data_IF_099810678558
#
_entry.id   IF_099810678558
#
_cell.length_a   1.000
_cell.length_b   1.000
_cell.length_c   1.000
_cell.angle_alpha   90.00
_cell.angle_beta   90.00
_cell.angle_gamma   90.00
#
_symmetry.space_group_name_H-M   'P 1'
#
loop_
_entity.id
_entity.type
_entity.pdbx_description
1 polymer ?
#
# COMPACT_ATOMS: atom_id res chain seq x y z
N UNK A 1 15.77 -26.29 10.86
CA UNK A 1 16.62 -25.32 11.06
C UNK A 1 15.66 -23.86 10.14
N UNK A 2 15.84 -24.42 8.85
CA UNK A 2 15.16 -23.56 7.39
C UNK A 2 13.01 -22.83 8.27
N UNK A 3 12.63 -24.02 8.55
CA UNK A 3 11.25 -24.02 9.26
C UNK A 3 11.05 -22.83 10.19
N UNK A 4 11.90 -22.74 11.65
CA UNK A 4 12.37 -21.81 12.42
C UNK A 4 12.36 -20.38 12.10
N UNK A 5 13.16 -20.37 11.46
CA UNK A 5 13.96 -19.06 10.27
C UNK A 5 12.51 -18.25 9.93
N UNK A 6 11.86 -19.14 9.09
CA UNK A 6 10.41 -18.86 8.37
C UNK A 6 9.35 -18.35 9.74
N UNK A 7 9.27 -18.82 10.71
CA UNK A 7 8.24 -18.78 11.70
C UNK A 7 9.26 -17.56 12.12
N UNK A 8 10.16 -17.04 12.47
CA UNK A 8 10.55 -16.27 13.57
C UNK A 8 10.21 -15.13 12.15
N UNK A 9 10.61 -15.42 10.92
CA UNK A 9 10.07 -14.01 10.19
C UNK A 9 8.75 -13.38 10.05
N UNK A 10 7.92 -14.72 9.73
CA UNK A 10 6.44 -14.59 9.91
C UNK A 10 5.89 -13.91 11.18
N UNK A 11 6.70 -13.57 12.52
CA UNK A 11 6.13 -13.01 13.25
C UNK A 11 6.27 -11.53 13.45
N UNK A 12 7.64 -10.96 12.91
CA UNK A 12 7.43 -9.77 12.75
C UNK A 12 6.92 -8.89 11.93
N UNK A 13 5.35 -8.34 12.40
CA UNK A 13 4.63 -7.73 11.62
C UNK A 13 5.27 -6.41 11.25
N UNK A 14 5.78 -5.89 11.99
CA UNK A 14 6.37 -4.22 11.68
C UNK A 14 7.37 -4.09 10.55
N UNK A 15 7.70 -3.21 9.95
CA UNK A 15 8.64 -2.99 8.75
C UNK A 15 10.16 -2.74 9.89
N UNK A 16 9.76 -2.01 10.82
CA UNK A 16 10.97 -1.51 11.92
C UNK A 16 11.64 -2.49 12.42
N UNK A 17 10.70 -3.73 13.01
CA UNK A 17 10.92 -5.22 13.10
C UNK A 17 12.15 -5.56 12.18
N UNK A 18 11.18 -6.01 11.06
CA UNK A 18 12.19 -6.94 9.90
C UNK A 18 13.17 -6.09 9.54
N UNK A 19 13.58 -4.57 9.40
CA UNK A 19 14.93 -3.78 9.03
C UNK A 19 15.99 -4.19 10.86
N UNK A 20 15.43 -3.71 11.63
CA UNK A 20 16.36 -4.16 12.82
C UNK A 20 16.87 -5.61 12.56
N UNK A 21 16.43 -6.29 12.74
CA UNK A 21 16.80 -8.43 12.66
C UNK A 21 17.44 -8.27 11.78
N UNK A 22 17.07 -7.72 9.84
CA UNK A 22 17.78 -8.32 9.32
C UNK A 22 19.60 -7.25 9.53
N UNK A 23 19.45 -5.98 9.75
CA UNK A 23 20.97 -5.39 9.98
C UNK A 23 21.22 -5.99 10.52
N UNK A 24 20.94 -5.98 11.33
CA UNK A 24 22.02 -6.75 12.95
C UNK A 24 22.37 -8.02 13.06
N UNK A 25 21.32 -8.78 11.89
CA UNK A 25 22.32 -10.46 11.19
C UNK A 25 23.63 -9.74 10.73
N UNK A 26 23.40 -9.16 9.52
CA UNK A 26 24.29 -8.61 8.90
C UNK A 26 25.54 -8.04 9.30
N UNK A 27 25.33 -7.06 10.06
CA UNK A 27 26.12 -6.57 11.45
C UNK A 27 26.88 -7.65 11.97
N UNK A 28 26.29 -8.14 13.16
CA UNK A 28 26.87 -8.69 13.42
C UNK A 28 27.93 -9.91 13.18
N UNK A 29 27.84 -10.72 11.78
CA UNK A 29 28.00 -11.20 10.80
C UNK A 29 29.23 -10.64 10.46
N UNK A 30 29.48 -9.51 9.99
CA UNK A 30 30.45 -8.89 9.64
C UNK A 30 31.58 -8.41 11.06
N UNK A 31 30.55 -8.37 12.07
CA UNK A 31 31.61 -8.03 13.11
C UNK A 31 32.54 -9.12 13.66
N UNK A 32 31.72 -10.21 13.62
CA UNK A 32 32.45 -11.53 14.21
C UNK A 32 33.51 -11.58 13.23
N UNK A 33 32.81 -12.03 11.87
CA UNK A 33 34.29 -12.22 10.79
C UNK A 33 35.54 -11.13 11.33
N UNK A 34 35.07 -9.88 10.96
CA UNK A 34 36.58 -9.39 11.43
C UNK A 34 37.34 -9.78 12.64
N UNK A 35 36.73 -9.51 13.72
CA UNK A 35 37.53 -10.33 14.76
C UNK A 35 38.12 -10.98 14.21
N UNK A 36 37.16 -12.15 13.97
CA UNK A 36 37.92 -13.51 13.62
C UNK A 36 39.37 -13.12 12.70
N UNK A 37 39.42 -12.19 11.78
CA UNK A 37 40.56 -11.47 11.18
C UNK A 37 41.80 -10.96 11.83
N UNK A 38 41.24 -10.04 12.53
CA UNK A 38 42.00 -9.03 13.33
C UNK A 38 42.92 -10.40 14.04
N UNK A 39 41.94 -11.19 14.97
CA UNK A 39 42.88 -12.35 15.80
C UNK A 39 43.78 -13.05 14.77
N UNK A 40 43.38 -13.74 13.63
CA UNK A 40 44.38 -14.43 12.61
C UNK A 40 45.73 -13.67 11.92
N UNK A 41 45.42 -12.21 11.89
CA UNK A 41 46.53 -11.29 11.48
C UNK A 41 47.46 -11.00 12.28
N UNK A 42 47.01 -11.06 13.93
CA UNK A 42 47.88 -10.59 15.16
C UNK A 42 48.12 -9.02 15.06
N UNK A 43 47.75 -8.22 14.83
CA UNK A 43 47.96 -6.95 14.92
C UNK A 43 48.00 -6.43 16.12
N UNK A 44 46.92 -6.80 17.08
CA UNK A 44 46.94 -6.12 18.33
C UNK A 44 45.96 -6.91 19.45
N UNK A 45 46.17 -7.49 20.42
CA UNK A 45 45.31 -7.55 21.79
C UNK A 45 44.23 -6.43 21.59
N UNK A 46 44.31 -5.92 22.17
CA UNK A 46 43.43 -4.67 22.60
C UNK A 46 42.15 -4.30 21.05
N UNK A 47 43.21 -4.68 19.59
CA UNK A 47 42.18 -4.74 18.58
C UNK A 47 41.18 -5.27 18.30
N UNK A 48 41.88 -6.61 18.69
CA UNK A 48 41.27 -7.85 18.90
C UNK A 48 39.31 -7.89 19.92
N UNK A 49 40.36 -7.38 20.86
CA UNK A 49 39.47 -7.18 22.26
C UNK A 49 38.35 -6.22 21.82
N UNK A 50 38.31 -5.03 20.54
CA UNK A 50 37.28 -4.13 20.45
C UNK A 50 36.67 -4.64 19.13
N UNK A 51 37.33 -5.51 18.11
CA UNK A 51 36.25 -5.89 16.98
C UNK A 51 35.42 -7.25 17.83
N UNK A 52 35.60 -8.05 18.63
CA UNK A 52 34.69 -8.44 19.61
C UNK A 52 33.88 -7.94 20.47
N UNK A 53 34.09 -7.07 20.94
CA UNK A 53 33.07 -5.68 21.65
C UNK A 53 32.27 -5.22 20.71
N UNK A 54 32.36 -5.13 19.09
CA UNK A 54 31.09 -4.91 18.34
C UNK A 54 30.06 -5.95 18.20
N UNK A 55 30.64 -7.26 18.40
CA UNK A 55 29.62 -8.34 18.04
C UNK A 55 29.17 -8.10 19.71
N UNK A 56 29.49 -8.63 20.66
CA UNK A 56 28.99 -8.44 22.12
C UNK A 56 27.95 -7.34 21.80
N UNK A 57 28.03 -5.79 21.73
CA UNK A 57 27.49 -4.69 21.75
C UNK A 57 26.32 -5.06 20.87
N UNK A 58 26.70 -5.98 19.36
CA UNK A 58 25.05 -6.21 18.71
C UNK A 58 24.05 -6.77 19.48
N UNK A 59 24.81 -8.02 20.39
CA UNK A 59 24.08 -8.94 20.76
C UNK A 59 23.16 -8.77 22.04
N UNK A 60 23.85 -7.76 22.75
CA UNK A 60 23.15 -7.06 24.14
C UNK A 60 22.18 -5.70 23.57
N UNK A 61 22.44 -5.37 22.36
CA UNK A 61 21.11 -4.68 21.67
C UNK A 61 19.90 -5.01 21.61
N UNK A 62 20.09 -6.45 20.77
CA UNK A 62 19.21 -6.92 20.21
C UNK A 62 18.19 -7.71 21.49
N UNK A 63 19.06 -8.27 22.56
CA UNK A 63 18.15 -8.86 23.90
C UNK A 63 17.55 -7.63 24.71
N UNK A 64 18.04 -6.37 24.68
CA UNK A 64 17.36 -5.11 25.48
C UNK A 64 15.97 -4.95 24.23
N UNK A 65 16.15 -5.01 22.98
CA UNK A 65 15.47 -4.64 22.15
C UNK A 65 14.03 -5.84 22.08
N UNK A 66 14.73 -7.39 22.33
CA UNK A 66 13.62 -7.99 22.91
C UNK A 66 12.48 -7.77 24.14
N UNK A 67 13.03 -7.20 24.97
CA UNK A 67 12.92 -6.72 26.13
C UNK A 67 11.90 -5.54 26.36
N UNK A 68 12.47 -4.62 26.25
CA UNK A 68 11.82 -3.06 25.64
C UNK A 68 10.48 -3.44 24.52
N UNK A 69 10.61 -3.85 23.46
CA UNK A 69 10.06 -3.82 22.37
C UNK A 69 10.41 -2.80 21.83
N UNK A 70 11.36 -1.42 22.08
CA UNK A 70 11.64 -0.49 21.33
C UNK A 70 12.39 -0.78 20.39
N UNK A 71 12.74 -1.17 19.25
CA UNK A 71 13.67 -1.64 18.18
C UNK A 71 14.06 -1.05 17.39
N UNK A 72 13.48 0.50 17.17
CA UNK A 72 13.77 1.75 16.77
C UNK A 72 15.48 2.44 17.25
N UNK A 73 14.60 2.54 18.58
CA UNK A 73 15.34 3.68 19.92
C UNK A 73 16.38 2.63 19.67
N UNK A 74 16.52 1.27 19.88
CA UNK A 74 17.98 0.18 20.57
C UNK A 74 18.48 0.34 18.90
N UNK A 75 18.10 0.26 17.51
CA UNK A 75 19.31 0.19 16.70
C UNK A 75 19.85 1.72 16.72
N UNK A 76 19.08 2.89 16.68
CA UNK A 76 19.85 4.23 16.81
C UNK A 76 20.90 4.28 18.05
N UNK A 77 20.68 3.42 19.59
CA UNK A 77 21.63 3.51 20.16
C UNK A 77 22.56 2.53 19.31
N UNK A 78 22.80 1.31 19.02
CA UNK A 78 23.70 0.39 18.52
C UNK A 78 24.12 1.15 17.20
N UNK A 79 24.17 2.08 16.35
CA UNK A 79 24.55 2.36 15.76
C UNK A 79 25.44 3.56 16.04
N UNK A 80 24.88 4.40 17.15
CA UNK A 80 25.69 5.33 18.18
C UNK A 80 26.92 4.65 18.96
N UNK A 81 26.85 3.73 19.59
CA UNK A 81 27.87 3.20 19.84
C UNK A 81 29.02 2.76 19.14
N UNK A 82 28.32 2.15 17.65
CA UNK A 82 29.50 1.54 17.24
C UNK A 82 30.41 3.20 16.26
N UNK A 83 29.42 3.76 15.77
CA UNK A 83 30.09 4.75 15.28
C UNK A 83 31.03 5.81 16.18
N UNK A 84 30.37 5.97 17.30
CA UNK A 84 30.97 7.16 18.09
C UNK A 84 32.00 6.57 19.12
N UNK A 85 32.21 5.22 19.19
CA UNK A 85 33.08 4.46 20.58
C UNK A 85 33.41 3.51 19.65
N UNK A 86 33.19 2.78 19.18
CA UNK A 86 34.24 1.48 18.28
C UNK A 86 35.25 1.73 17.63
N UNK A 87 34.31 2.14 16.55
CA UNK A 87 34.99 2.69 15.20
C UNK A 87 36.19 3.68 15.26
N UNK A 88 36.21 4.55 16.37
CA UNK A 88 37.41 5.55 16.62
C UNK A 88 38.83 4.55 17.32
N UNK A 89 37.97 3.74 18.53
CA UNK A 89 39.00 2.89 19.26
C UNK A 89 40.23 1.98 18.00
N UNK A 90 39.13 1.42 17.01
CA UNK A 90 39.55 0.68 16.41
C UNK A 90 40.38 1.47 15.23
N UNK A 91 40.04 2.20 14.86
CA UNK A 91 41.12 3.31 13.89
C UNK A 91 42.04 3.75 14.95
N UNK A 92 42.23 4.08 15.97
CA UNK A 92 43.58 3.72 17.06
C UNK A 92 44.31 2.40 16.78
N UNK A 93 43.69 1.54 16.73
CA UNK A 93 43.95 0.39 17.28
C UNK A 93 44.54 -0.22 15.78
N UNK A 94 44.45 0.06 15.04
CA UNK A 94 44.07 -0.95 13.59
C UNK A 94 45.48 -0.15 12.49
N UNK A 95 45.84 1.01 12.64
CA UNK A 95 46.70 1.61 12.11
C UNK A 95 45.91 2.74 11.15
N UNK A 96 44.77 2.74 11.25
CA UNK A 96 43.96 4.54 11.08
C UNK A 96 43.83 4.22 9.93
N UNK A 97 44.40 5.50 9.55
CA UNK A 97 44.46 6.32 7.85
C UNK A 97 44.84 5.26 6.78
N UNK A 98 46.00 4.21 7.00
CA UNK A 98 46.56 3.14 6.53
C UNK A 98 45.77 1.53 6.63
N UNK A 99 45.11 1.57 7.05
CA UNK A 99 44.54 0.28 7.06
C UNK A 99 42.77 0.56 6.40
N UNK A 100 42.07 -0.74 6.39
CA UNK A 100 40.60 -0.59 6.27
C UNK A 100 40.15 0.29 7.03
N UNK A 101 40.05 0.79 7.84
CA UNK A 101 39.75 1.81 8.84
C UNK A 101 38.49 3.03 8.50
N UNK A 102 38.97 3.87 7.79
CA UNK A 102 37.91 4.59 6.67
C UNK A 102 37.06 4.09 6.36
N UNK A 103 36.83 3.29 5.58
CA UNK A 103 35.64 2.04 4.83
C UNK A 103 34.92 1.71 6.19
N UNK A 104 35.37 1.19 7.07
CA UNK A 104 34.54 1.09 8.49
C UNK A 104 33.77 2.20 8.99
N UNK A 105 34.57 3.20 8.86
CA UNK A 105 33.51 4.42 9.36
C UNK A 105 32.81 4.79 8.79
N UNK A 106 32.77 5.06 7.24
CA UNK A 106 32.05 5.44 5.76
C UNK A 106 30.84 4.36 6.43
N UNK A 107 30.74 2.70 6.83
CA UNK A 107 29.56 1.76 6.47
C UNK A 107 28.92 2.25 7.83
N UNK A 108 29.92 2.31 9.13
CA UNK A 108 29.17 2.54 10.47
C UNK A 108 28.37 4.08 10.62
N UNK A 109 28.62 5.13 9.73
CA UNK A 109 27.51 6.24 9.16
C UNK A 109 26.66 6.23 8.11
N UNK A 110 26.70 5.45 7.66
CA UNK A 110 25.62 4.71 6.35
C UNK A 110 24.37 3.57 7.34
N UNK A 111 25.07 3.00 8.27
CA UNK A 111 23.96 2.59 8.74
C UNK A 111 22.96 3.27 9.58
N UNK A 112 23.23 4.46 10.12
CA UNK A 112 22.53 5.55 10.74
C UNK A 112 21.28 6.10 9.88
N UNK A 113 21.99 5.92 8.24
CA UNK A 113 20.27 6.45 7.42
C UNK A 113 19.39 5.69 7.60
N UNK A 114 19.46 4.62 8.00
CA UNK A 114 18.35 3.21 7.93
C UNK A 114 17.80 3.46 9.19
N UNK A 115 17.69 4.41 10.27
CA UNK A 115 17.46 4.02 11.11
C UNK A 115 15.85 5.21 11.12
N UNK A 116 14.57 4.97 11.92
CA UNK A 116 13.84 5.48 11.37
C UNK A 116 13.49 6.94 12.68
N UNK A 117 13.04 7.83 12.26
CA UNK A 117 12.94 9.23 13.15
C UNK A 117 13.40 10.13 13.31
N UNK A 118 13.66 11.62 14.19
CA UNK A 118 13.92 12.74 14.13
C UNK A 118 15.08 12.61 14.68
N UNK A 119 15.44 12.08 15.28
CA UNK A 119 16.75 11.99 16.18
C UNK A 119 17.94 11.38 15.05
N UNK A 120 17.76 10.71 13.81
CA UNK A 120 18.96 10.44 13.43
C UNK A 120 19.83 11.31 12.85
N UNK A 121 19.67 12.43 12.51
CA UNK A 121 20.24 13.54 11.72
C UNK A 121 21.31 13.89 12.64
N UNK A 122 20.85 14.51 14.04
CA UNK A 122 21.51 14.72 15.37
C UNK A 122 22.55 13.18 15.58
N UNK A 123 22.24 12.36 15.39
CA UNK A 123 23.20 11.24 15.63
C UNK A 123 24.53 10.95 14.33
N UNK A 124 24.00 11.31 13.54
CA UNK A 124 25.21 11.07 12.48
C UNK A 124 25.75 12.56 12.05
N UNK A 125 25.18 13.72 12.13
CA UNK A 125 26.37 14.53 12.46
C UNK A 125 27.30 14.56 13.51
N UNK A 126 26.69 14.57 14.67
CA UNK A 126 27.36 13.84 16.46
C UNK A 126 28.44 12.95 15.74
N UNK A 127 28.06 11.64 15.12
CA UNK A 127 28.99 10.29 14.84
C UNK A 127 29.85 10.73 14.22
N UNK A 128 29.50 11.84 12.83
CA UNK A 128 30.62 12.33 11.87
C UNK A 128 31.86 13.14 12.33
N UNK A 129 31.45 13.55 13.11
CA UNK A 129 32.24 14.86 14.10
C UNK A 129 33.46 14.14 14.56
N UNK A 130 32.84 13.85 15.64
CA UNK A 130 33.57 12.30 16.53
C UNK A 130 34.85 11.79 15.44
N UNK A 131 34.15 11.29 14.13
CA UNK A 131 35.17 9.90 13.45
C UNK A 131 36.34 11.02 13.14
N UNK A 132 35.76 12.83 12.81
CA UNK A 132 36.77 13.78 11.99
C UNK A 132 37.38 14.11 12.60
N UNK A 133 37.19 14.46 13.88
CA UNK A 133 38.15 14.61 15.17
C UNK A 133 39.35 13.47 15.25
N UNK A 134 38.80 12.42 15.56
CA UNK A 134 39.77 11.29 15.46
C UNK A 134 41.01 11.33 14.44
N UNK A 135 40.14 11.14 13.14
CA UNK A 135 41.15 11.00 11.68
C UNK A 135 42.03 11.98 12.14
N UNK A 136 41.54 13.68 12.21
CA UNK A 136 42.78 14.81 12.88
C UNK A 136 43.66 14.91 14.02
N UNK A 137 43.00 14.10 14.75
CA UNK A 137 43.68 13.98 16.53
C UNK A 137 44.95 12.86 15.75
N UNK A 138 44.89 12.02 14.85
CA UNK A 138 45.81 10.83 14.77
C UNK A 138 46.85 11.70 13.49
N UNK A 139 46.39 12.60 12.62
CA UNK A 139 47.51 13.61 11.83
C UNK A 139 47.89 14.26 12.38
N UNK A 140 47.59 15.31 14.15
CA UNK A 140 48.26 15.95 14.61
C UNK A 140 49.35 15.33 15.45
N UNK A 141 48.92 14.08 15.75
CA UNK A 141 50.07 12.76 16.73
C UNK A 141 49.82 11.63 16.02
N UNK A 142 50.73 11.51 15.23
CA UNK A 142 50.48 9.78 14.99
C UNK A 142 50.89 8.95 15.58
N UNK A 143 51.59 9.38 16.80
CA UNK A 143 52.02 8.32 18.05
C UNK A 143 50.99 8.04 18.79
N UNK A 144 49.52 8.55 18.29
CA UNK A 144 48.33 7.85 18.74
C UNK A 144 47.79 6.41 17.96
N UNK A 145 48.29 6.56 17.22
CA UNK A 145 48.74 5.07 16.48
C UNK A 145 49.51 3.85 16.61
N UNK A 146 48.90 2.72 17.00
CA UNK A 146 49.35 2.09 18.32
C UNK A 146 49.79 0.91 17.39
N UNK A 147 49.28 0.51 16.19
CA UNK A 147 49.45 -0.69 15.12
C UNK A 147 50.02 0.33 13.76
N UNK A 148 51.61 -0.36 13.60
CA UNK A 148 52.10 -0.01 12.52
C UNK A 148 51.86 -1.32 11.47
N UNK A 149 50.99 -1.05 10.43
CA UNK A 149 50.55 -1.91 9.48
C UNK A 149 52.39 -1.92 8.49
N UNK A 150 52.33 -3.46 7.92
CA UNK A 150 53.62 -3.22 6.96
C UNK A 150 52.78 -3.17 5.76
N UNK A 151 53.13 -2.96 4.06
CA UNK A 151 52.87 -2.66 3.39
C UNK A 151 51.67 -3.48 2.71
N UNK A 152 52.09 -5.05 3.22
CA UNK A 152 51.32 -6.31 2.64
C UNK A 152 50.17 -6.28 3.03
N UNK A 153 49.97 -6.35 4.69
CA UNK A 153 49.05 -6.45 5.45
C UNK A 153 48.00 -5.26 5.38
N UNK A 154 48.86 -4.12 5.18
CA UNK A 154 48.01 -2.99 5.01
C UNK A 154 46.76 -2.99 3.38
N UNK A 155 47.73 -3.67 2.41
CA UNK A 155 46.89 -4.12 1.28
C UNK A 155 45.94 -5.05 1.44
N UNK A 156 46.24 -6.28 2.30
CA UNK A 156 45.32 -7.09 2.58
C UNK A 156 44.20 -6.65 3.21
N UNK A 157 44.24 -5.94 3.91
CA UNK A 157 43.07 -5.61 5.68
C UNK A 157 42.46 -4.20 4.54
N UNK A 158 42.94 -3.76 3.63
CA UNK A 158 41.73 -2.63 3.14
C UNK A 158 41.24 -3.71 2.16
N UNK A 159 41.43 -4.52 1.04
CA UNK A 159 40.99 -5.60 0.21
C UNK A 159 39.74 -6.31 1.50
N UNK A 160 39.92 -7.03 2.20
CA UNK A 160 39.39 -7.62 3.12
C UNK A 160 38.23 -6.42 3.60
N UNK A 161 38.20 -5.24 4.07
CA UNK A 161 37.74 -4.52 4.66
C UNK A 161 36.52 -4.10 3.33
N UNK A 162 37.57 -3.63 2.40
CA UNK A 162 36.38 -3.06 0.76
C UNK A 162 35.42 -4.29 0.43
N UNK A 163 35.83 -5.71 0.66
CA UNK A 163 34.56 -6.59 -0.05
C UNK A 163 33.86 -6.86 1.23
N UNK A 164 33.54 -6.47 2.59
CA UNK A 164 32.68 -6.76 3.48
C UNK A 164 32.01 -5.82 4.21
N UNK A 165 32.45 -4.43 3.63
CA UNK A 165 31.73 -3.43 3.96
C UNK A 165 30.95 -2.51 2.74
N UNK A 166 31.53 -3.54 1.33
CA UNK A 166 30.28 -2.97 -0.12
C UNK A 166 29.51 -4.30 0.37
N UNK A 167 29.86 -5.65 0.31
CA UNK A 167 28.98 -6.45 0.69
C UNK A 167 28.01 -5.83 1.53
N UNK A 168 27.94 -5.45 2.62
CA UNK A 168 26.99 -5.05 3.89
C UNK A 168 26.09 -3.67 3.41
N UNK A 169 26.53 -2.69 2.41
CA UNK A 169 25.82 -1.74 2.32
C UNK A 169 24.78 -2.58 0.94
N UNK A 170 25.33 -3.01 0.33
CA UNK A 170 24.85 -3.46 -0.95
C UNK A 170 23.83 -4.96 -0.29
N UNK A 171 23.60 -5.45 0.61
CA UNK A 171 22.52 -6.27 1.42
C UNK A 171 21.85 -5.82 2.18
N UNK A 172 22.38 -4.76 2.76
CA UNK A 172 21.29 -4.14 3.72
C UNK A 172 20.72 -2.96 2.47
N UNK A 173 20.83 -2.51 1.64
CA UNK A 173 20.82 -1.65 0.45
C UNK A 173 18.98 -2.23 -0.29
N UNK A 174 19.94 -3.43 -0.43
CA UNK A 174 18.43 -4.03 -1.71
C UNK A 174 17.70 -4.99 -0.90
N UNK A 175 17.87 -5.37 0.69
CA UNK A 175 16.83 -5.66 1.27
C UNK A 175 15.83 -4.62 2.03
N UNK A 176 16.56 -3.34 2.44
CA UNK A 176 15.69 -1.81 2.48
C UNK A 176 14.42 -1.52 1.84
N UNK A 177 15.56 -1.80 0.02
CA UNK A 177 14.35 -1.35 -0.46
C UNK A 177 12.99 -2.11 -1.24
N UNK A 178 13.94 -3.52 -1.00
CA UNK A 178 12.86 -4.85 -1.11
C UNK A 178 11.94 -5.03 0.04
N UNK A 179 11.98 -4.23 1.24
CA UNK A 179 10.93 -4.33 2.35
C UNK A 179 10.42 -3.06 2.29
N UNK A 180 10.46 -1.98 1.48
CA UNK A 180 10.13 -1.13 1.35
C UNK A 180 8.96 -1.19 0.60
N UNK A 181 9.37 -1.64 -1.06
CA UNK A 181 8.28 -1.80 -1.80
C UNK A 181 6.97 -2.65 -1.66
N UNK A 182 7.52 -3.71 -0.71
CA UNK A 182 6.57 -4.80 -0.41
C UNK A 182 5.36 -4.15 0.50
N UNK A 183 6.07 -3.31 1.40
CA UNK A 183 5.06 -2.24 2.51
C UNK A 183 4.30 -1.59 1.18
N UNK A 184 4.75 -0.88 0.35
CA UNK A 184 3.72 0.05 -0.23
C UNK A 184 2.57 -0.92 -1.25
N UNK A 185 3.52 -2.06 -1.98
CA UNK A 185 2.09 -2.54 -2.55
C UNK A 185 0.90 -3.18 -1.75
N UNK A 186 1.29 -3.56 -0.84
CA UNK A 186 0.59 -3.79 0.62
C UNK A 186 -0.65 -2.48 0.97
N UNK A 187 -0.18 -1.42 0.68
CA UNK A 187 -0.75 -0.12 1.19
C UNK A 187 -2.10 0.03 -0.35
N UNK A 188 -1.22 0.05 -1.65
CA UNK A 188 -2.15 0.37 -2.97
C UNK A 188 -3.08 -0.90 -2.93
N UNK A 189 -2.56 -2.19 -2.43
CA UNK A 189 -4.23 -3.29 -2.55
C UNK A 189 -5.07 -2.66 -1.37
N UNK A 190 -4.77 -2.15 -0.14
CA UNK A 190 -5.55 -1.60 0.39
C UNK A 190 -6.78 -0.60 0.41
N UNK A 191 -6.02 0.66 -0.48
CA UNK A 191 -6.20 1.69 -0.82
C UNK A 191 -7.51 0.97 -2.28
N UNK A 192 -7.06 0.11 -2.76
CA UNK A 192 -7.53 -0.57 -4.15
C UNK A 192 -9.13 -0.76 -3.16
N UNK A 193 -9.30 -1.67 -2.43
CA UNK A 193 -10.17 -2.20 -1.94
C UNK A 193 -11.01 -1.36 -1.22
N UNK A 194 -10.47 -0.68 -0.77
CA UNK A 194 -10.76 0.71 0.14
C UNK A 194 -11.89 1.19 -0.93
N UNK A 195 -10.99 1.53 -1.61
CA UNK A 195 -12.41 2.10 -3.00
C UNK A 195 -12.68 1.50 -3.92
N UNK A 196 -12.85 0.67 -4.09
CA UNK A 196 -13.78 -0.88 -4.12
C UNK A 196 -14.83 -1.12 -3.76
N UNK A 197 -15.39 -0.92 -2.07
CA UNK A 197 -15.67 -0.95 -1.34
C UNK A 197 -16.95 0.23 -1.22
N UNK A 198 -16.26 1.35 -1.33
CA UNK A 198 -16.68 2.74 -1.70
C UNK A 198 -17.26 3.21 -2.60
N UNK A 199 -17.12 2.69 -3.77
CA UNK A 199 -17.67 2.94 -5.13
C UNK A 199 -18.90 1.74 -5.25
N UNK A 200 -19.38 0.97 -4.11
CA UNK A 200 -19.91 -0.29 -4.49
C UNK A 200 -21.54 -0.18 -3.58
N UNK A 201 -22.30 -0.79 -3.78
CA UNK A 201 -23.52 -0.89 -2.90
C UNK A 201 -23.69 -2.17 -2.50
N UNK A 202 -23.44 -2.74 -1.26
CA UNK A 202 -23.20 -3.31 -0.43
C UNK A 202 -24.00 -4.62 -0.39
N UNK A 203 -25.21 -4.17 -0.76
CA UNK A 203 -26.76 -5.21 -0.93
C UNK A 203 -26.56 -5.74 -2.59
N UNK A 204 -26.13 -4.78 -3.13
CA UNK A 204 -26.82 -5.40 -4.55
C UNK A 204 -24.61 -5.81 -5.60
N UNK A 205 -23.85 -5.10 -4.64
CA UNK A 205 -22.92 -5.05 -5.67
C UNK A 205 -22.94 -3.89 -7.06
N UNK A 206 -23.78 -3.43 -7.20
CA UNK A 206 -23.74 -2.22 -8.35
C UNK A 206 -22.89 -1.23 -7.80
N UNK A 207 -22.79 -0.33 -8.38
CA UNK A 207 -22.41 1.23 -8.26
C UNK A 207 -23.16 1.77 -7.36
N UNK A 208 -22.80 2.56 -6.10
CA UNK A 208 -23.36 3.14 -5.41
C UNK A 208 -23.97 4.75 -5.96
N UNK A 209 -24.59 4.97 -5.65
CA UNK A 209 -24.99 6.72 -6.00
C UNK A 209 -24.18 7.91 -5.93
N UNK A 210 -23.30 7.95 -4.76
CA UNK A 210 -21.57 8.63 -5.19
C UNK A 210 -21.17 8.29 -6.29
N UNK A 211 -20.64 6.84 -6.71
CA UNK A 211 -19.96 6.83 -7.82
C UNK A 211 -20.17 7.59 -8.84
N UNK A 212 -22.03 7.58 -8.73
CA UNK A 212 -22.51 7.56 -10.19
C UNK A 212 -22.95 8.77 -9.86
N UNK A 213 -22.75 9.99 -9.17
CA UNK A 213 -22.85 11.27 -9.27
C UNK A 213 -21.59 11.47 -10.03
N UNK A 214 -20.46 10.91 -9.64
CA UNK A 214 -19.16 11.43 -10.30
C UNK A 214 -18.63 11.12 -11.37
N UNK A 215 -19.64 9.47 -12.07
CA UNK A 215 -19.51 9.41 -13.01
C UNK A 215 -19.94 10.50 -14.25
N UNK A 216 -20.91 10.75 -13.60
CA UNK A 216 -21.85 11.36 -14.57
C UNK A 216 -21.51 12.99 -14.67
N UNK A 217 -20.74 13.34 -13.41
CA UNK A 217 -20.30 14.92 -13.31
C UNK A 217 -18.95 14.68 -14.73
N UNK A 218 -18.33 13.69 -14.25
CA UNK A 218 -16.97 13.64 -15.01
C UNK A 218 -17.41 13.44 -16.73
N UNK A 219 -18.77 12.69 -17.07
CA UNK A 219 -19.05 12.47 -18.31
C UNK A 219 -19.64 13.58 -19.17
N UNK A 220 -20.21 14.62 -18.36
CA UNK A 220 -20.43 16.50 -18.27
C UNK A 220 -19.37 16.86 -18.86
N UNK A 221 -18.41 17.03 -17.90
CA UNK A 221 -17.18 17.80 -18.06
C UNK A 221 -16.06 17.75 -18.97
N UNK A 222 -15.43 16.43 -19.02
CA UNK A 222 -15.00 15.91 -20.30
C UNK A 222 -15.58 15.44 -21.85
N UNK A 223 -17.09 16.33 -21.78
CA UNK A 223 -18.03 15.94 -22.84
C UNK A 223 -17.33 14.71 -23.70
N UNK A 224 -17.05 13.61 -23.00
CA UNK A 224 -16.81 12.52 -23.34
C UNK A 224 -18.20 11.76 -23.67
N UNK A 225 -18.61 11.74 -25.40
CA UNK A 225 -19.69 11.03 -25.89
C UNK A 225 -21.36 11.55 -25.19
N UNK A 226 -22.33 11.52 -26.21
CA UNK A 226 -23.66 11.49 -25.70
C UNK A 226 -24.01 10.20 -25.47
N UNK A 227 -24.34 10.37 -24.12
CA UNK A 227 -25.10 9.05 -24.13
C UNK A 227 -26.71 8.69 -23.35
N UNK A 228 -27.05 7.94 -22.94
CA UNK A 228 -28.36 7.63 -22.54
C UNK A 228 -28.63 7.58 -21.22
N UNK A 229 -29.69 7.51 -20.34
CA UNK A 229 -29.99 7.74 -18.72
C UNK A 229 -31.11 7.24 -18.93
N UNK A 230 -31.20 5.82 -18.08
CA UNK A 230 -32.37 5.56 -17.33
C UNK A 230 -32.69 5.61 -15.59
N UNK A 231 -33.60 5.45 -15.19
CA UNK A 231 -33.56 5.42 -13.78
C UNK A 231 -35.11 4.59 -13.66
N UNK A 232 -34.56 3.83 -13.43
CA UNK A 232 -35.67 2.48 -12.95
C UNK A 232 -36.24 2.31 -11.43
N UNK A 233 -37.61 2.11 -11.48
CA UNK A 233 -38.09 1.93 -10.33
C UNK A 233 -38.82 0.81 -9.77
N UNK A 234 -38.81 0.02 -8.46
CA UNK A 234 -39.40 -1.59 -8.73
C UNK A 234 -40.85 -1.36 -8.50
N UNK A 235 -41.76 -1.39 -8.64
CA UNK A 235 -43.07 -1.02 -8.42
C UNK A 235 -43.90 -1.68 -7.53
N UNK A 236 -44.65 -0.95 -6.30
CA UNK A 236 -45.08 -1.25 -5.01
C UNK A 236 -44.12 -2.31 -4.21
N UNK A 237 -42.72 -1.79 -4.72
CA UNK A 237 -41.74 -2.46 -4.10
C UNK A 237 -41.71 -2.16 -1.44
N UNK A 238 -42.80 -1.25 -1.42
CA UNK A 238 -43.30 -1.22 0.07
C UNK A 238 -44.39 -2.32 0.55
N UNK A 239 -45.43 -2.73 -0.81
CA UNK A 239 -45.90 -3.73 -0.64
C UNK A 239 -45.33 -5.03 -0.68
N UNK A 240 -44.16 -5.89 -1.08
CA UNK A 240 -43.87 -6.38 -1.12
C UNK A 240 -43.20 -6.24 0.32
N UNK A 241 -42.12 -5.47 0.85
CA UNK A 241 -41.62 -5.60 2.27
C UNK A 241 -42.31 -5.89 3.30
N UNK A 242 -43.93 -5.39 3.20
CA UNK A 242 -45.07 -5.50 4.05
C UNK A 242 -45.85 -6.70 4.13
N UNK A 243 -45.64 -7.37 2.59
CA UNK A 243 -46.52 -8.84 2.49
C UNK A 243 -45.59 -10.29 2.85
N UNK A 244 -44.42 -9.86 2.42
CA UNK A 244 -43.12 -10.96 2.79
C UNK A 244 -41.87 -10.96 3.37
N UNK A 245 -42.03 -9.44 4.36
CA UNK A 245 -41.16 -9.44 5.34
C UNK A 245 -39.79 -8.40 4.57
N UNK A 246 -38.86 -7.69 5.00
CA UNK A 246 -37.73 -7.02 4.98
C UNK A 246 -36.59 -8.09 3.96
N UNK A 247 -36.43 -9.38 4.68
CA UNK A 247 -35.41 -10.34 3.95
C UNK A 247 -35.53 -10.32 2.38
N UNK A 248 -36.87 -11.18 2.16
CA UNK A 248 -37.30 -11.15 0.95
C UNK A 248 -37.58 -10.14 0.02
N UNK A 249 -37.66 -8.55 0.76
CA UNK A 249 -37.49 -7.02 -0.06
C UNK A 249 -35.71 -7.08 -0.56
N UNK A 250 -34.57 -7.61 0.45
CA UNK A 250 -33.25 -7.23 0.29
C UNK A 250 -33.02 -8.87 -0.97
N UNK A 251 -33.69 -10.00 -0.83
CA UNK A 251 -33.63 -10.53 -2.14
C UNK A 251 -34.36 -10.13 -3.19
N UNK A 252 -35.15 -9.59 -3.54
CA UNK A 252 -36.00 -8.95 -4.61
C UNK A 252 -34.62 -7.87 -5.31
N UNK A 253 -33.82 -6.77 -4.10
CA UNK A 253 -32.62 -6.13 -4.82
C UNK A 253 -32.04 -6.62 -5.21
N UNK A 254 -31.50 -7.58 -4.33
CA UNK A 254 -29.96 -8.57 -4.69
C UNK A 254 -30.33 -9.14 -6.28
N UNK A 255 -31.92 -9.51 -6.62
CA UNK A 255 -32.08 -10.34 -8.01
C UNK A 255 -31.91 -9.44 -8.61
N UNK A 256 -32.56 -8.10 -8.88
CA UNK A 256 -32.65 -6.84 -9.78
C UNK A 256 -31.33 -6.42 -9.92
N UNK A 257 -30.67 -5.90 -8.75
CA UNK A 257 -28.97 -5.73 -8.95
C UNK A 257 -28.12 -6.86 -9.63
N UNK A 258 -28.05 -8.10 -9.43
CA UNK A 258 -27.40 -8.84 -10.58
C UNK A 258 -27.88 -9.31 -12.16
N UNK A 259 -29.28 -8.73 -12.01
CA UNK A 259 -30.02 -8.93 -13.39
C UNK A 259 -28.98 -7.72 -14.54
N UNK A 260 -29.35 -6.90 -14.01
CA UNK A 260 -28.43 -5.38 -14.28
C UNK A 260 -27.03 -5.84 -14.34
N UNK A 261 -26.82 -6.30 -13.51
CA UNK A 261 -24.92 -6.04 -13.42
C UNK A 261 -24.66 -7.26 -14.74
N UNK A 262 -25.10 -7.98 -15.26
CA UNK A 262 -24.70 -9.31 -15.63
C UNK A 262 -25.26 -8.76 -17.42
N UNK A 263 -25.73 -7.62 -17.63
CA UNK A 263 -26.20 -6.94 -18.85
C UNK A 263 -25.53 -5.63 -18.62
N UNK A 264 -24.86 -4.87 -17.79
CA UNK A 264 -23.34 -4.20 -18.26
C UNK A 264 -22.13 -4.09 -18.89
N UNK A 265 -22.04 -3.33 -19.52
CA UNK A 265 -20.75 -3.73 -20.36
C UNK A 265 -19.80 -2.76 -19.79
N UNK A 266 -19.13 -2.62 -18.96
CA UNK A 266 -18.24 -2.25 -18.17
C UNK A 266 -17.31 -1.38 -19.43
N UNK A 267 -16.80 -2.46 -20.40
CA UNK A 267 -16.12 -1.93 -21.50
C UNK A 267 -16.23 -0.76 -22.29
N UNK A 268 -17.37 -0.79 -22.56
CA UNK A 268 -18.39 0.42 -23.60
C UNK A 268 -18.52 1.73 -22.73
N UNK A 269 -18.06 1.49 -21.48
CA UNK A 269 -18.13 2.59 -20.64
C UNK A 269 -19.55 3.06 -20.19
N UNK A 270 -20.65 1.66 -19.99
CA UNK A 270 -21.32 1.72 -19.53
C UNK A 270 -21.29 1.90 -17.35
N UNK A 271 -22.70 2.52 -17.19
CA UNK A 271 -22.79 2.22 -15.60
C UNK A 271 -23.86 2.04 -15.23
N UNK A 272 -24.33 0.84 -14.09
CA UNK A 272 -24.50 0.88 -13.30
C UNK A 272 -25.24 0.65 -12.37
N UNK A 273 -26.01 1.53 -10.98
CA UNK A 273 -26.16 2.23 -10.31
C UNK A 273 -26.85 1.59 -9.33
N UNK A 274 -26.80 1.40 -7.89
CA UNK A 274 -27.94 2.23 -7.30
C UNK A 274 -28.34 3.06 -6.42
N UNK A 275 -29.26 3.55 -6.96
CA UNK A 275 -29.49 5.27 -6.28
C UNK A 275 -30.23 5.08 -5.37
N UNK A 276 -30.97 4.64 -4.94
CA UNK A 276 -31.87 4.51 -4.15
C UNK A 276 -32.33 3.54 -3.25
N UNK A 277 -33.33 2.78 -2.33
CA UNK A 277 -33.40 1.61 -1.96
C UNK A 277 -34.23 0.98 -3.07
N UNK A 278 -35.03 1.31 -3.59
CA UNK A 278 -35.40 0.44 -4.08
C UNK A 278 -35.35 0.61 -6.05
N UNK A 279 -34.36 2.29 -5.87
CA UNK A 279 -34.41 2.52 -7.61
C UNK A 279 -32.77 2.34 -7.93
N UNK A 280 -32.78 2.17 -9.38
CA UNK A 280 -31.60 2.01 -10.13
C UNK A 280 -31.17 3.00 -10.89
N UNK A 281 -30.42 2.91 -11.49
CA UNK A 281 -29.62 3.97 -12.97
C UNK A 281 -28.84 3.33 -12.96
N UNK A 282 -29.20 3.68 -14.71
CA UNK A 282 -28.48 3.20 -15.80
C UNK A 282 -27.92 4.26 -16.86
N UNK A 283 -26.73 4.51 -16.72
CA UNK A 283 -25.74 5.15 -17.82
C UNK A 283 -25.60 4.05 -18.87
N UNK A 284 -25.77 4.74 -20.27
CA UNK A 284 -26.36 3.61 -21.62
C UNK A 284 -25.08 4.34 -22.73
N UNK A 285 -24.21 3.41 -23.08
CA UNK A 285 -23.47 4.26 -24.03
C UNK A 285 -24.02 3.50 -25.50
N UNK A 286 -24.56 4.43 -26.09
CA UNK A 286 -25.20 3.73 -27.37
C UNK A 286 -25.01 4.04 -28.84
N UNK A 287 -24.89 3.50 -30.12
CA UNK A 287 -25.03 4.18 -31.18
C UNK A 287 -26.50 5.08 -31.56
N UNK A 288 -27.58 4.96 -30.52
CA UNK A 288 -28.73 5.57 -31.29
C UNK A 288 -29.77 5.34 -29.78
N UNK A 289 -30.64 6.08 -29.95
CA UNK A 289 -31.74 6.08 -28.84
C UNK A 289 -32.19 4.37 -28.88
N UNK A 290 -32.40 4.50 -30.08
CA UNK A 290 -33.48 2.92 -29.92
C UNK A 290 -32.95 2.04 -29.68
N UNK A 291 -31.36 2.24 -29.66
CA UNK A 291 -30.45 0.88 -29.19
C UNK A 291 -30.74 0.85 -27.58
N UNK A 292 -30.35 1.87 -27.28
CA UNK A 292 -30.12 2.46 -26.21
C UNK A 292 -31.69 2.21 -25.18
N UNK A 293 -32.95 2.50 -25.82
CA UNK A 293 -34.27 1.91 -25.08
C UNK A 293 -34.19 0.55 -25.23
N UNK A 294 -33.93 0.20 -26.78
CA UNK A 294 -34.19 -1.26 -26.10
C UNK A 294 -33.48 -2.16 -25.82
N UNK A 295 -32.27 -1.77 -24.95
CA UNK A 295 -31.36 -2.70 -23.62
C UNK A 295 -32.56 -2.26 -22.28
N UNK A 296 -32.67 -1.32 -22.01
CA UNK A 296 -33.91 -0.73 -20.72
C UNK A 296 -34.77 -1.19 -21.15
N UNK A 297 -35.49 -1.75 -22.04
CA UNK A 297 -36.89 -2.26 -22.25
C UNK A 297 -36.51 -3.79 -22.10
N UNK A 298 -35.39 -4.64 -22.77
CA UNK A 298 -35.33 -5.71 -22.33
C UNK A 298 -35.17 -5.97 -20.98
N UNK A 299 -34.22 -5.26 -19.84
CA UNK A 299 -34.45 -5.14 -18.60
C UNK A 299 -35.93 -5.44 -18.20
N UNK A 300 -36.76 -4.40 -18.52
CA UNK A 300 -37.84 -3.91 -17.87
C UNK A 300 -38.32 -5.81 -17.81
N UNK A 301 -38.57 -6.43 -19.55
CA UNK A 301 -39.32 -7.58 -19.82
C UNK A 301 -38.05 -8.63 -19.03
N UNK A 302 -37.30 -8.42 -18.40
CA UNK A 302 -36.18 -9.92 -17.91
C UNK A 302 -36.88 -9.45 -16.84
N UNK A 303 -36.62 -8.41 -15.55
CA UNK A 303 -37.36 -8.48 -14.27
C UNK A 303 -38.57 -9.12 -14.19
N UNK A 304 -39.79 -8.27 -15.25
CA UNK A 304 -40.87 -9.34 -15.77
C UNK A 304 -40.73 -10.46 -15.40
N UNK A 305 -40.12 -11.25 -16.05
CA UNK A 305 -40.09 -12.46 -16.23
C UNK A 305 -39.38 -13.42 -14.81
N UNK A 306 -38.52 -12.75 -13.83
CA UNK A 306 -37.87 -13.10 -12.84
C UNK A 306 -39.07 -13.81 -12.02
N UNK A 307 -38.49 -15.23 -11.50
CA UNK A 307 -39.44 -15.99 -10.32
C UNK A 307 -38.46 -16.25 -9.17
N UNK A 308 -39.06 -16.34 -8.14
CA UNK A 308 -38.64 -16.48 -6.75
C UNK A 308 -38.67 -17.93 -6.18
N UNK A 309 -37.55 -18.66 -5.75
CA UNK A 309 -38.34 -19.82 -5.49
C UNK A 309 -38.86 -20.36 -4.81
N UNK A 310 -39.05 -19.24 -3.49
CA UNK A 310 -39.50 -19.56 -2.18
C UNK A 310 -40.66 -18.64 -2.16
N UNK A 311 -41.09 -17.97 -3.27
CA UNK A 311 -42.47 -17.00 -3.68
C UNK A 311 -42.88 -17.35 -4.95
N UNK A 312 -43.10 -18.36 -6.17
CA UNK A 312 -43.25 -18.17 -7.11
C UNK A 312 -44.55 -17.40 -7.98
N UNK A 313 -45.71 -16.95 -6.75
CA UNK A 313 -46.32 -16.31 -6.99
C UNK A 313 -46.13 -14.86 -7.16
N UNK A 314 -45.18 -14.61 -6.54
CA UNK A 314 -44.77 -13.01 -6.96
C UNK A 314 -44.13 -12.48 -8.38
N UNK A 315 -44.94 -11.66 -8.88
CA UNK A 315 -44.38 -11.01 -9.99
C UNK A 315 -44.09 -9.36 -9.82
N UNK A 316 -42.87 -9.29 -10.20
CA UNK A 316 -42.09 -7.81 -9.99
C UNK A 316 -42.52 -7.13 -11.21
N UNK A 317 -42.60 -5.91 -11.27
CA UNK A 317 -42.48 -4.85 -12.53
C UNK A 317 -41.27 -3.24 -12.32
N UNK A 318 -41.10 -2.90 -13.23
CA UNK A 318 -40.28 -1.96 -12.61
C UNK A 318 -41.12 -0.80 -14.16
N UNK A 319 -41.22 0.71 -13.33
CA UNK A 319 -40.89 1.44 -13.96
C UNK A 319 -40.50 2.62 -13.81
N UNK A 320 -39.87 2.76 -14.94
CA UNK A 320 -38.76 3.89 -15.81
C UNK A 320 -38.97 5.55 -16.40
N UNK A 321 -38.26 6.34 -16.00
CA UNK A 321 -38.13 6.84 -17.03
C UNK A 321 -36.78 7.16 -17.82
N UNK A 322 -36.49 7.54 -19.07
CA UNK A 322 -35.58 7.47 -20.09
C UNK A 322 -34.86 8.53 -20.84
N UNK A 323 -33.71 9.40 -20.50
CA UNK A 323 -34.05 10.50 -21.52
C UNK A 323 -32.32 10.71 -22.17
N UNK A 324 -32.19 10.91 -23.38
CA UNK A 324 -31.39 11.55 -24.06
C UNK A 324 -30.11 12.22 -23.97
N UNK A 325 -28.56 11.94 -23.20
CA UNK A 325 -27.92 13.33 -22.45
C UNK A 325 -26.97 13.50 -23.45
N UNK A 326 -27.24 14.00 -24.37
CA UNK A 326 -26.33 14.90 -25.39
C UNK A 326 -25.44 16.29 -24.78
N UNK A 327 -24.20 16.13 -25.45
CA UNK A 327 -23.25 16.93 -25.10
C UNK A 327 -23.16 18.20 -25.04
N UNK A 328 -24.39 18.85 -25.29
CA UNK A 328 -25.07 20.29 -25.21
C UNK A 328 -26.68 20.03 -24.71
N UNK A 329 -27.38 19.32 -24.27
CA UNK A 329 -28.20 19.49 -23.67
C UNK A 329 -28.93 19.79 -22.50
N UNK A 330 -27.92 19.24 -21.30
CA UNK A 330 -27.75 19.64 -20.14
C UNK A 330 -26.77 20.20 -19.64
N UNK A 331 -26.74 21.62 -18.75
CA UNK A 331 -25.88 21.90 -18.06
C UNK A 331 -25.15 21.57 -16.92
N UNK A 332 -25.98 20.66 -15.96
CA UNK A 332 -25.08 20.05 -14.72
C UNK A 332 -26.38 18.67 -14.11
N UNK A 333 -25.63 17.98 -13.86
CA UNK A 333 -26.02 16.39 -13.51
C UNK A 333 -27.20 16.38 -12.84
N UNK A 334 -27.43 17.55 -12.11
CA UNK A 334 -28.52 18.00 -11.62
C UNK A 334 -30.07 18.09 -12.05
N UNK A 335 -30.04 18.57 -13.01
CA UNK A 335 -31.02 18.72 -14.47
C UNK A 335 -31.51 17.89 -14.79
N UNK A 336 -30.18 16.81 -15.23
CA UNK A 336 -30.49 15.25 -15.79
C UNK A 336 -31.51 14.35 -14.70
N UNK A 337 -30.95 14.44 -13.17
CA UNK A 337 -31.58 13.48 -12.67
C UNK A 337 -33.12 14.10 -12.51
N UNK A 338 -33.36 15.66 -12.34
CA UNK A 338 -34.75 16.12 -11.89
C UNK A 338 -35.53 15.25 -13.18
N UNK A 339 -34.84 15.77 -14.37
CA UNK A 339 -36.09 14.75 -15.68
C UNK A 339 -36.27 13.64 -15.72
N UNK A 340 -34.98 12.59 -15.33
CA UNK A 340 -35.47 11.27 -15.52
C UNK A 340 -36.45 10.91 -14.24
N UNK A 341 -35.70 11.42 -13.50
CA UNK A 341 -37.17 11.39 -11.92
C UNK A 341 -38.64 11.57 -12.73
N UNK A 342 -38.92 12.55 -13.17
CA UNK A 342 -40.23 12.97 -12.92
C UNK A 342 -40.73 12.23 -14.69
N UNK A 343 -39.85 11.52 -15.62
CA UNK A 343 -40.65 10.85 -16.32
C UNK A 343 -40.91 9.19 -15.37
N UNK A 344 -39.90 9.04 -15.00
CA UNK A 344 -40.22 7.54 -14.00
C UNK A 344 -41.20 7.75 -12.80
N UNK A 345 -41.71 8.85 -12.40
CA UNK A 345 -42.85 9.28 -11.77
C UNK A 345 -43.71 9.32 -12.48
N UNK A 346 -44.11 9.77 -13.84
CA UNK A 346 -44.80 9.91 -14.75
C UNK A 346 -45.52 8.08 -15.51
N UNK A 347 -44.29 7.22 -16.01
CA UNK A 347 -44.54 5.78 -15.82
C UNK A 347 -45.17 5.36 -14.61
N UNK A 348 -45.03 5.60 -13.07
CA UNK A 348 -45.83 4.88 -12.33
C UNK A 348 -46.88 5.99 -11.96
N UNK A 349 -47.54 6.59 -12.01
CA UNK A 349 -48.90 7.04 -12.25
C UNK A 349 -49.73 6.70 -13.53
N UNK A 350 -49.12 6.41 -14.70
CA UNK A 350 -50.23 5.71 -15.74
C UNK A 350 -49.76 4.18 -15.85
N UNK A 351 -50.22 3.42 -14.91
CA UNK A 351 -50.39 1.99 -15.08
C UNK A 351 -49.36 1.37 -14.66
N UNK A 352 -48.08 1.88 -14.20
CA UNK A 352 -46.57 1.34 -13.89
C UNK A 352 -46.15 0.37 -15.09
N UNK A 353 -45.45 -0.81 -14.70
CA UNK A 353 -44.24 -1.48 -15.77
C UNK A 353 -44.34 -0.60 -17.02
N UNK A 354 -43.86 0.23 -17.48
CA UNK A 354 -43.55 0.85 -18.69
C UNK A 354 -41.90 1.55 -18.14
N UNK A 355 -41.37 2.39 -19.46
CA UNK A 355 -40.83 3.13 -19.54
C UNK A 355 -41.31 4.04 -20.21
N UNK A 356 -40.74 5.40 -19.74
CA UNK A 356 -41.47 6.64 -20.06
C UNK A 356 -40.12 7.60 -21.03
N UNK A 357 -40.59 7.84 -22.21
CA UNK A 357 -39.07 8.80 -22.61
C UNK A 357 -39.94 10.18 -23.14
N UNK A 358 -39.13 11.29 -23.94
CA UNK A 358 -39.66 12.39 -23.66
C UNK A 358 -40.70 12.34 -25.11
N UNK A 359 -40.58 11.59 -25.77
CA UNK A 359 -41.39 11.39 -27.03
C UNK A 359 -42.69 11.38 -27.38
N UNK A 360 -43.85 10.56 -26.05
CA UNK A 360 -44.84 10.08 -25.90
C UNK A 360 -45.51 11.13 -25.11
#
# INVERSE_FOLDING_TARGET
MLKNIRKFWAKQDSLERKLFWSILVVVTGVASFSAIFTIIEGINSAASLCSVGCAVVCIMIAFIAVQTGLYNQCYLVMCCILSCFLMPLLFLFCGGITSGMPLYCITSLSLIAFAQGRFKVPAFIFSLGIQSATIAATWAYPDLLVAQLDRDAAYLDILVTHLLTGFTLFSIGTFSLWAYSHERDKTTKLLNQLDYLSMRDPLTGLYNRRHLLNYLENAIWNRRHDFYLAMLDIDDFKRINYTYGQDFGDEVIRTVGHLLQKNEDEMSGECVARYGCEKYMYVINAGSEVEAYAKVEAFRKAIRNLTFENHPQVSLTVSGGFVPCFSRGFADVKQMLIKVDSLRVAAKQQGKNQIRNMVE
#
